data_IF_565040970608
#
_entry.id   IF_565040970608
#
_cell.length_a   1.000
_cell.length_b   1.000
_cell.length_c   1.000
_cell.angle_alpha   90.00
_cell.angle_beta   90.00
_cell.angle_gamma   90.00
#
_symmetry.space_group_name_H-M   'P 1'
#
loop_
_entity.id
_entity.type
_entity.pdbx_description
1 polymer ?
#
# COMPACT_ATOMS: atom_id res chain seq x y z
N UNK A 1 12.37 2.82 -3.67
CA UNK A 1 12.42 1.21 -4.23
C UNK A 1 11.52 0.94 -5.08
N UNK A 2 9.97 1.33 -4.66
CA UNK A 2 8.98 0.23 -5.77
C UNK A 2 9.19 1.30 -7.38
N UNK A 3 9.93 1.88 -7.41
CA UNK A 3 10.23 2.40 -8.74
C UNK A 3 10.26 1.22 -9.89
N UNK A 4 10.63 0.74 -9.34
CA UNK A 4 11.43 -0.82 -10.30
C UNK A 4 10.40 -1.97 -10.13
N UNK A 5 9.50 -1.56 -9.23
CA UNK A 5 8.42 -2.96 -8.69
C UNK A 5 7.21 -2.75 -9.37
N UNK A 6 6.70 -4.03 -9.98
CA UNK A 6 5.30 -4.16 -10.88
C UNK A 6 4.08 -4.66 -9.94
N UNK A 7 4.84 -5.50 -9.34
CA UNK A 7 3.57 -6.27 -8.43
C UNK A 7 4.02 -6.35 -6.79
N UNK A 8 3.24 -6.30 -5.83
CA UNK A 8 3.60 -6.39 -4.62
C UNK A 8 2.25 -6.89 -4.26
N UNK A 9 2.65 -8.11 -3.35
CA UNK A 9 1.68 -8.53 -1.96
C UNK A 9 1.65 -7.86 -0.94
N UNK A 10 0.19 -7.47 -0.27
CA UNK A 10 0.12 -6.79 0.77
C UNK A 10 -0.46 -7.74 1.82
N UNK A 11 -0.19 -7.71 3.03
CA UNK A 11 -0.22 -9.48 4.06
C UNK A 11 -0.45 -8.17 5.12
N UNK A 12 -1.88 -8.55 5.33
CA UNK A 12 -2.55 -8.30 6.86
C UNK A 12 -2.03 -9.00 7.87
N UNK A 13 -1.33 -8.20 8.82
CA UNK A 13 -1.07 -8.66 10.18
C UNK A 13 -2.02 -9.59 11.31
N UNK A 14 -3.56 -9.04 10.83
CA UNK A 14 -4.52 -9.52 12.09
C UNK A 14 -5.26 -10.49 11.17
N UNK A 15 -4.68 -11.42 9.68
CA UNK A 15 -5.10 -12.13 9.47
C UNK A 15 -4.36 -13.97 9.59
N UNK A 16 -4.76 -14.59 9.42
CA UNK A 16 -4.06 -15.88 9.51
C UNK A 16 -3.24 -16.26 7.94
N UNK A 17 -2.57 -16.60 8.42
CA UNK A 17 -1.81 -17.49 6.73
C UNK A 17 -1.01 -18.33 7.33
N UNK A 18 -0.97 -19.23 6.39
CA UNK A 18 0.41 -20.49 7.15
C UNK A 18 1.54 -20.21 6.21
N UNK A 19 2.42 -21.39 7.23
CA UNK A 19 3.54 -21.45 6.86
C UNK A 19 4.43 -21.47 5.56
N UNK A 20 3.20 -22.67 5.08
CA UNK A 20 3.85 -23.09 3.19
C UNK A 20 3.12 -22.16 2.87
N UNK A 21 2.05 -21.19 2.72
CA UNK A 21 1.35 -20.48 2.53
C UNK A 21 2.07 -19.21 1.97
N UNK A 22 3.00 -18.40 2.95
CA UNK A 22 4.39 -17.73 3.37
C UNK A 22 5.78 -18.23 2.21
N UNK A 23 5.84 -19.26 2.68
CA UNK A 23 6.89 -20.08 1.24
C UNK A 23 6.65 -19.22 0.17
N UNK A 24 5.46 -20.01 -0.09
CA UNK A 24 5.21 -19.36 -1.69
C UNK A 24 4.64 -18.19 -2.25
N UNK A 25 4.30 -17.83 -1.28
CA UNK A 25 4.13 -15.81 -1.67
C UNK A 25 5.83 -15.66 -1.66
N UNK A 26 6.51 -15.82 -0.52
CA UNK A 26 7.95 -15.65 -0.64
C UNK A 26 9.09 -15.81 -2.06
N UNK A 27 8.52 -16.81 -2.38
CA UNK A 27 9.49 -17.88 -3.44
C UNK A 27 8.45 -17.19 -4.89
N UNK A 28 7.74 -16.44 -5.08
CA UNK A 28 6.38 -16.06 -6.11
C UNK A 28 7.29 -15.40 -7.34
N UNK A 29 8.14 -14.78 -7.14
CA UNK A 29 9.19 -13.51 -7.57
C UNK A 29 7.89 -12.56 -7.52
N UNK A 30 7.22 -12.03 -6.54
CA UNK A 30 6.91 -10.89 -6.19
C UNK A 30 7.70 -9.79 -5.91
N UNK A 31 7.79 -8.63 -6.38
CA UNK A 31 8.89 -7.75 -6.24
C UNK A 31 9.14 -6.71 -4.65
N UNK A 32 7.94 -7.15 -3.88
CA UNK A 32 8.10 -6.75 -2.70
C UNK A 32 6.61 -7.76 -1.89
N UNK A 33 6.72 -8.09 -0.34
CA UNK A 33 6.23 -7.85 0.68
C UNK A 33 5.60 -6.74 1.02
N UNK A 34 4.80 -5.98 1.35
CA UNK A 34 4.39 -5.25 2.26
C UNK A 34 3.31 -5.93 3.54
N UNK A 35 3.88 -5.73 4.49
CA UNK A 35 2.80 -5.82 5.93
C UNK A 35 2.20 -4.40 6.23
N UNK A 36 0.68 -4.55 6.25
CA UNK A 36 -0.05 -3.66 6.70
C UNK A 36 -1.19 -3.68 6.58
N UNK A 37 -2.02 -3.42 7.93
CA UNK A 37 -3.67 -3.55 7.85
C UNK A 37 -4.24 -2.15 8.72
N UNK A 38 -5.69 -1.96 8.94
CA UNK A 38 -6.43 -1.40 8.81
C UNK A 38 -6.62 -1.71 10.50
N UNK A 39 -7.40 -2.61 10.78
CA UNK A 39 -7.47 -2.71 12.41
C UNK A 39 -7.10 -4.34 12.53
N UNK A 40 -6.95 -3.84 14.31
CA UNK A 40 -6.91 -5.41 15.08
C UNK A 40 -4.89 -5.36 14.31
N UNK A 41 -4.00 -4.56 14.11
CA UNK A 41 -2.78 -4.36 14.14
C UNK A 41 -1.64 -4.25 15.28
N UNK A 42 -1.15 -4.93 15.26
CA UNK A 42 -0.77 -4.65 16.79
C UNK A 42 0.62 -5.40 16.58
N UNK A 43 2.06 -4.69 18.02
CA UNK A 43 2.96 -4.82 17.66
C UNK A 43 3.51 -6.48 17.58
N UNK A 44 2.80 -7.53 17.93
CA UNK A 44 2.93 -8.72 18.29
C UNK A 44 2.58 -9.36 16.99
N UNK A 45 1.50 -9.29 16.56
CA UNK A 45 1.62 -9.88 15.39
C UNK A 45 2.18 -9.18 13.71
N UNK A 46 2.50 -7.77 13.66
CA UNK A 46 3.39 -8.00 13.26
C UNK A 46 4.69 -8.05 13.18
N UNK A 47 5.47 -8.30 14.41
CA UNK A 47 6.61 -9.30 15.19
C UNK A 47 6.65 -10.41 14.64
N UNK A 48 5.69 -11.36 14.81
CA UNK A 48 4.81 -12.68 14.13
C UNK A 48 5.03 -12.94 12.74
N UNK A 49 4.71 -12.37 12.02
CA UNK A 49 4.92 -12.40 10.39
C UNK A 49 5.69 -12.25 9.94
N UNK A 50 6.84 -10.88 10.61
CA UNK A 50 8.18 -10.35 9.94
C UNK A 50 8.87 -11.73 10.20
N UNK A 51 9.23 -12.08 11.23
CA UNK A 51 9.67 -13.13 12.17
C UNK A 51 9.79 -14.25 10.77
N UNK A 52 8.38 -14.80 10.62
CA UNK A 52 8.06 -15.69 9.22
C UNK A 52 8.87 -16.04 8.13
N UNK A 53 8.48 -14.32 7.67
CA UNK A 53 8.97 -13.82 5.93
C UNK A 53 10.49 -13.34 6.04
N UNK A 54 11.20 -13.27 7.14
CA UNK A 54 12.38 -12.29 6.82
C UNK A 54 13.73 -13.49 6.49
N UNK A 55 13.33 -15.02 6.60
CA UNK A 55 14.18 -15.83 6.26
C UNK A 55 14.12 -15.53 4.80
N UNK A 56 13.48 -15.32 3.82
CA UNK A 56 13.21 -15.50 2.26
C UNK A 56 14.18 -14.09 1.77
N UNK A 57 14.72 -14.09 0.92
CA UNK A 57 15.40 -12.88 -0.26
C UNK A 57 14.26 -11.65 -0.06
N UNK A 58 12.82 -12.09 -0.70
CA UNK A 58 12.04 -10.79 -0.76
C UNK A 58 12.14 -9.83 -0.01
N UNK A 59 11.93 -8.65 -0.58
CA UNK A 59 12.01 -7.64 0.13
C UNK A 59 11.26 -7.53 0.76
N UNK A 60 10.92 -6.83 1.80
CA UNK A 60 9.90 -6.63 3.37
C UNK A 60 9.68 -5.35 3.69
N UNK A 61 8.69 -5.00 3.52
CA UNK A 61 8.38 -3.43 4.04
C UNK A 61 7.64 -3.14 4.93
N UNK A 62 7.62 -2.59 5.99
CA UNK A 62 6.49 -1.91 7.16
C UNK A 62 5.68 -0.84 6.41
N UNK A 63 4.47 -0.91 6.46
CA UNK A 63 3.46 0.34 6.10
C UNK A 63 2.64 0.26 7.39
N UNK A 64 2.87 1.49 8.02
CA UNK A 64 2.63 2.04 9.09
C UNK A 64 1.43 2.68 9.47
N UNK A 65 0.20 1.52 10.13
CA UNK A 65 -1.10 2.04 10.29
C UNK A 65 -1.27 2.63 11.78
N UNK A 66 -0.30 2.25 12.82
CA UNK A 66 -0.36 2.92 13.95
C UNK A 66 1.36 2.82 14.65
N UNK A 67 1.37 3.86 15.83
CA UNK A 67 2.64 3.79 16.41
C UNK A 67 3.20 3.01 17.13
N UNK A 68 1.57 2.26 17.65
CA UNK A 68 2.18 1.30 18.44
C UNK A 68 3.00 0.06 17.69
N UNK A 69 2.18 -0.29 16.65
CA UNK A 69 2.90 -1.69 15.76
C UNK A 69 4.49 -1.46 15.15
N UNK A 70 4.65 -0.18 15.42
CA UNK A 70 6.20 -0.28 14.88
C UNK A 70 7.32 -0.85 14.97
N UNK A 71 7.85 -2.29 13.97
CA UNK A 71 8.90 -3.45 14.45
C UNK A 71 10.52 -3.13 13.91
N UNK A 72 10.80 -3.26 13.92
CA UNK A 72 12.55 -2.78 13.81
C UNK A 72 12.89 -3.84 12.57
N UNK A 73 13.56 -3.94 11.46
CA UNK A 73 13.75 -5.11 11.13
C UNK A 73 13.54 -5.10 9.32
N UNK A 74 12.58 -4.23 8.76
CA UNK A 74 11.87 -4.29 7.75
C UNK A 74 12.92 -3.22 6.52
N UNK A 75 13.31 -3.94 5.53
CA UNK A 75 14.00 -3.18 4.32
C UNK A 75 13.58 -1.53 3.88
N UNK A 76 11.98 -1.31 4.18
CA UNK A 76 11.50 -0.22 4.18
C UNK A 76 10.55 0.48 5.03
N UNK A 77 9.89 1.58 5.44
CA UNK A 77 8.90 1.81 6.07
C UNK A 77 8.05 2.85 4.89
N UNK A 78 6.91 2.56 4.58
CA UNK A 78 6.13 3.51 4.54
C UNK A 78 5.32 4.12 5.59
N UNK A 79 5.30 5.06 5.50
CA UNK A 79 4.04 6.03 6.23
C UNK A 79 2.99 6.61 5.29
N UNK A 80 1.91 6.21 5.60
CA UNK A 80 0.82 6.73 4.62
C UNK A 80 0.25 7.87 5.45
N UNK A 81 -0.19 8.57 4.21
CA UNK A 81 -0.53 10.23 5.03
C UNK A 81 -2.15 10.60 4.06
N UNK A 82 -3.02 10.04 4.30
CA UNK A 82 -4.47 10.46 3.67
C UNK A 82 -4.17 11.94 2.95
N UNK A 83 -4.42 12.44 1.75
CA UNK A 83 -4.54 13.38 1.47
C UNK A 83 -5.87 14.24 1.00
N UNK A 84 -7.03 13.02 0.48
CA UNK A 84 -8.39 13.49 1.11
C UNK A 84 -8.70 13.29 1.92
N UNK A 85 -8.46 13.57 3.13
CA UNK A 85 -8.94 13.33 4.62
C UNK A 85 -9.35 15.20 5.24
N UNK A 86 -10.23 15.23 5.61
CA UNK A 86 -10.80 16.50 6.35
C UNK A 86 -9.62 16.29 7.86
N UNK A 87 -9.37 14.97 8.35
CA UNK A 87 -8.47 14.90 9.56
C UNK A 87 -7.00 15.41 9.40
N UNK A 88 -6.55 16.02 9.99
CA UNK A 88 -4.86 16.72 9.93
C UNK A 88 -4.25 15.64 10.64
N UNK A 89 -5.22 14.94 11.39
CA UNK A 89 -4.43 13.39 11.94
C UNK A 89 -3.70 12.51 11.35
N UNK A 90 -4.29 12.52 10.06
CA UNK A 90 -4.52 11.23 8.77
C UNK A 90 -3.23 11.96 7.69
N UNK A 91 -3.65 13.00 7.77
CA UNK A 91 -2.65 14.02 6.61
C UNK A 91 -0.80 14.04 7.41
N UNK A 92 -0.96 13.99 8.63
CA UNK A 92 0.74 14.28 8.94
C UNK A 92 0.71 14.38 10.52
N UNK A 93 -0.27 14.77 11.39
CA UNK A 93 -0.74 14.29 12.56
C UNK A 93 0.30 13.24 13.15
N UNK A 94 -0.06 12.06 12.84
CA UNK A 94 0.53 10.65 13.54
C UNK A 94 1.75 10.71 13.07
N UNK A 95 2.45 10.95 11.66
CA UNK A 95 3.66 11.23 11.45
C UNK A 95 4.69 12.38 12.03
N UNK A 96 4.31 13.30 12.40
CA UNK A 96 4.87 14.37 13.59
C UNK A 96 4.99 13.41 14.80
N UNK A 97 3.83 12.68 15.52
CA UNK A 97 3.99 11.88 16.36
C UNK A 97 4.87 10.62 16.96
N UNK A 98 5.26 10.29 15.30
CA UNK A 98 5.88 9.20 14.70
C UNK A 98 7.17 9.93 15.17
N UNK A 99 7.61 10.88 14.48
CA UNK A 99 8.96 11.47 14.62
C UNK A 99 9.43 11.98 16.26
N UNK A 100 8.31 12.50 16.55
CA UNK A 100 8.32 12.93 18.03
C UNK A 100 9.16 11.72 19.51
N UNK A 101 8.30 10.37 18.87
CA UNK A 101 8.71 9.37 19.93
C UNK A 101 10.32 8.25 19.18
N UNK A 102 9.91 8.33 18.07
CA UNK A 102 11.29 7.77 17.39
C UNK A 102 12.20 8.33 16.40
N UNK A 103 12.28 9.65 16.18
CA UNK A 103 13.48 10.19 15.27
C UNK A 103 15.18 9.66 15.44
N UNK A 104 15.02 9.55 16.81
CA UNK A 104 16.56 9.35 17.12
C UNK A 104 16.81 7.79 16.67
N UNK A 105 15.33 6.52 16.77
CA UNK A 105 16.26 5.43 15.59
C UNK A 105 15.39 5.44 13.89
N UNK A 106 15.10 6.63 13.64
CA UNK A 106 14.72 6.29 12.17
C UNK A 106 16.08 6.74 11.30
N UNK A 107 16.13 5.49 10.20
CA UNK A 107 16.80 5.56 8.78
C UNK A 107 15.72 6.33 8.36
N UNK A 108 16.34 7.53 7.74
CA UNK A 108 15.55 8.66 6.63
C UNK A 108 15.95 8.15 5.00
N UNK A 109 16.63 7.14 5.03
CA UNK A 109 16.96 6.73 3.42
C UNK A 109 15.72 5.17 3.69
N UNK A 110 15.41 4.99 4.75
CA UNK A 110 14.50 3.72 4.36
C UNK A 110 13.31 3.74 4.75
N UNK A 111 12.83 5.29 5.01
CA UNK A 111 11.45 5.66 5.06
C UNK A 111 11.06 6.30 3.64
N UNK A 112 9.56 6.03 3.60
CA UNK A 112 9.18 7.33 2.25
C UNK A 112 7.41 7.38 3.38
N UNK A 113 7.29 8.72 2.44
CA UNK A 113 5.90 9.29 3.06
C UNK A 113 4.97 8.40 1.90
N UNK A 114 4.25 8.00 1.64
CA UNK A 114 3.31 7.42 0.84
C UNK A 114 1.81 8.30 0.92
N UNK A 115 2.27 9.29 -0.13
CA UNK A 115 0.06 10.02 -0.24
C UNK A 115 -0.62 8.80 -0.52
N UNK A 116 -1.65 8.94 -0.06
CA UNK A 116 -3.05 8.02 0.03
C UNK A 116 -4.21 9.15 -0.55
N UNK A 117 -5.03 8.66 -1.69
CA UNK A 117 -6.36 8.81 -1.81
C UNK A 117 -7.05 7.90 -2.36
N UNK A 118 -8.20 7.73 -1.61
CA UNK A 118 -8.72 6.63 -0.93
C UNK A 118 -10.26 6.76 -1.66
N UNK A 119 -10.05 6.16 -2.65
CA UNK A 119 -11.43 6.49 -3.91
C UNK A 119 -12.99 5.16 -3.17
N UNK A 120 -12.77 4.50 -2.60
CA UNK A 120 -13.99 3.76 -2.24
C UNK A 120 -14.22 3.95 -0.63
N UNK A 121 -15.42 4.77 -0.93
CA UNK A 121 -16.32 5.20 0.26
C UNK A 121 -16.72 4.90 1.09
N UNK A 122 -17.27 3.13 0.77
CA UNK A 122 -17.87 2.27 1.75
C UNK A 122 -16.51 1.37 2.73
N UNK A 123 -15.52 1.28 2.06
CA UNK A 123 -14.26 0.68 2.93
C UNK A 123 -13.98 1.66 4.24
N UNK A 124 -13.33 0.25 5.46
CA UNK A 124 -13.06 0.97 6.64
C UNK A 124 -12.19 2.13 6.79
N UNK A 125 -11.35 2.08 5.68
CA UNK A 125 -10.20 3.10 5.74
C UNK A 125 -10.68 4.17 4.95
N UNK A 126 -11.87 4.48 4.66
CA UNK A 126 -12.28 5.97 3.60
C UNK A 126 -13.30 6.17 5.49
N UNK A 127 -13.73 5.43 5.97
CA UNK A 127 -14.52 6.17 7.23
C UNK A 127 -13.73 6.33 8.25
N UNK A 128 -12.51 5.44 8.16
CA UNK A 128 -11.75 5.59 9.73
C UNK A 128 -11.08 7.15 9.49
N UNK A 129 -10.45 7.35 8.34
CA UNK A 129 -9.33 8.28 7.68
C UNK A 129 -10.45 9.48 7.81
N UNK A 130 -11.72 9.57 8.00
CA UNK A 130 -12.74 11.08 7.78
C UNK A 130 -12.54 11.56 6.15
N UNK A 131 -12.53 10.59 5.38
CA UNK A 131 -12.16 10.71 4.04
C UNK A 131 -13.49 12.07 3.42
N UNK A 132 -13.33 12.62 2.31
CA UNK A 132 -13.68 13.52 1.25
C UNK A 132 -13.82 12.83 0.17
N UNK A 133 -14.85 12.80 -0.56
CA UNK A 133 -14.87 12.25 -2.15
C UNK A 133 -14.31 12.88 -2.94
N UNK A 134 -13.47 12.10 -3.99
CA UNK A 134 -12.93 12.77 -4.89
C UNK A 134 -13.94 12.51 -6.13
N UNK A 135 -13.87 13.32 -6.92
CA UNK A 135 -14.62 13.14 -8.07
C UNK A 135 -14.21 13.89 -9.48
N UNK A 136 -14.43 13.32 -10.48
CA UNK A 136 -13.78 13.31 -11.94
C UNK A 136 -13.43 15.59 -11.80
N UNK A 137 -14.03 16.52 -11.15
CA UNK A 137 -13.59 17.73 -11.09
C UNK A 137 -12.38 18.28 -10.44
N UNK A 138 -12.11 17.30 -8.92
CA UNK A 138 -11.22 17.48 -8.15
C UNK A 138 -10.22 16.71 -8.49
N UNK A 139 -10.44 15.70 -8.91
CA UNK A 139 -9.18 14.33 -8.87
C UNK A 139 -7.64 14.41 -9.68
N UNK A 140 -8.30 15.98 -10.63
CA UNK A 140 -7.05 16.65 -11.02
C UNK A 140 -6.05 17.14 -10.33
N UNK A 141 -6.44 17.66 -9.20
CA UNK A 141 -6.38 18.51 -8.29
C UNK A 141 -5.21 17.85 -7.16
N UNK A 142 -5.95 16.86 -6.31
CA UNK A 142 -5.06 15.94 -5.94
C UNK A 142 -4.03 15.38 -6.34
N UNK A 143 -3.70 14.89 -7.43
CA UNK A 143 -2.96 14.41 -8.06
C UNK A 143 -1.92 15.16 -8.19
N UNK A 144 -2.14 16.63 -8.96
CA UNK A 144 -1.05 17.55 -8.80
C UNK A 144 -0.63 18.23 -7.94
N UNK A 145 -1.52 18.24 -7.03
CA UNK A 145 -0.96 18.65 -5.47
C UNK A 145 0.37 17.46 -4.83
N UNK A 146 0.29 16.24 -4.89
CA UNK A 146 0.61 15.35 -4.34
C UNK A 146 2.09 14.88 -5.26
N UNK A 147 2.05 15.60 -6.94
CA UNK A 147 3.11 14.83 -7.88
C UNK A 147 3.94 16.72 -7.91
N UNK A 148 3.15 17.68 -8.24
CA UNK A 148 4.07 18.97 -8.68
C UNK A 148 4.52 19.71 -7.83
N UNK A 149 3.28 20.14 -6.21
CA UNK A 149 3.39 20.88 -5.17
C UNK A 149 4.26 20.24 -4.04
N UNK A 150 4.07 19.16 -3.65
CA UNK A 150 4.71 18.32 -2.48
C UNK A 150 5.98 17.10 -3.10
N UNK A 151 5.80 17.16 -4.65
CA UNK A 151 6.97 16.35 -5.30
C UNK A 151 6.99 15.25 -4.95
N UNK A 152 5.88 14.06 -4.31
CA UNK A 152 6.27 13.21 -3.71
C UNK A 152 6.71 12.15 -4.49
N UNK A 153 7.70 10.95 -4.21
CA UNK A 153 7.95 9.91 -4.88
C UNK A 153 6.80 8.73 -5.12
N UNK A 154 6.18 8.90 -4.24
CA UNK A 154 4.69 7.74 -4.35
C UNK A 154 3.72 8.35 -4.38
N UNK A 155 2.47 7.79 -4.86
CA UNK A 155 1.27 8.36 -5.14
C UNK A 155 0.33 6.63 -4.64
N UNK A 156 -0.54 6.40 -3.86
CA UNK A 156 -1.26 5.12 -3.76
C UNK A 156 -2.66 5.48 -3.74
N UNK A 157 -3.07 4.80 -4.62
CA UNK A 157 -4.87 4.75 -5.07
C UNK A 157 -5.03 3.98 -4.76
N UNK A 158 -6.16 3.88 -3.28
CA UNK A 158 -6.55 3.00 -2.87
C UNK A 158 -8.45 2.72 -2.97
N UNK A 159 -8.38 1.65 -3.31
CA UNK A 159 -9.86 0.92 -3.49
C UNK A 159 -10.04 -0.07 -2.94
N UNK A 160 -9.88 -0.72 -1.91
CA UNK A 160 -9.54 -1.52 -0.88
C UNK A 160 -11.62 -1.88 -1.15
N UNK A 161 -11.73 -3.46 -1.50
CA UNK A 161 -12.47 -3.93 -1.52
C UNK A 161 -13.84 -3.63 -2.35
N UNK A 162 -13.03 -3.03 -3.68
CA UNK A 162 -13.69 -3.07 -5.04
C UNK A 162 -12.72 -2.75 -6.05
N UNK A 163 -13.16 -3.31 -7.32
CA UNK A 163 -12.27 -2.87 -7.90
C UNK A 163 -12.26 -1.83 -9.12
N UNK A 164 -11.34 -0.99 -9.15
CA UNK A 164 -11.20 0.80 -9.99
C UNK A 164 -11.96 -0.03 -11.65
N UNK A 165 -12.30 0.77 -11.46
CA UNK A 165 -12.78 1.10 -13.90
C UNK A 165 -11.57 1.64 -14.38
N UNK A 166 -11.21 1.03 -15.31
CA UNK A 166 -9.97 1.14 -15.80
C UNK A 166 -9.99 2.85 -16.76
N UNK A 167 -11.70 3.01 -16.97
CA UNK A 167 -11.11 4.41 -17.81
C UNK A 167 -10.83 5.52 -16.63
N UNK A 168 -11.19 5.35 -14.88
CA UNK A 168 -10.90 5.75 -13.82
C UNK A 168 -9.58 6.04 -13.64
N UNK A 169 -8.78 4.76 -13.60
CA UNK A 169 -7.37 4.44 -13.77
C UNK A 169 -6.37 5.17 -14.48
N UNK A 170 -6.82 4.97 -15.39
CA UNK A 170 -6.51 5.82 -17.19
C UNK A 170 -6.01 7.25 -16.91
N UNK A 171 -7.27 8.05 -16.19
CA UNK A 171 -7.43 9.04 -16.14
C UNK A 171 -6.51 9.37 -15.01
N UNK A 172 -6.21 8.98 -14.15
CA UNK A 172 -5.18 9.33 -13.01
C UNK A 172 -4.04 9.14 -13.44
N UNK A 173 -3.39 8.38 -14.10
CA UNK A 173 -2.16 7.41 -14.59
C UNK A 173 -1.74 8.67 -15.84
N UNK A 174 -2.60 9.44 -16.67
CA UNK A 174 -2.16 10.03 -17.83
C UNK A 174 -1.97 11.50 -16.89
N UNK A 175 -3.10 11.83 -15.92
CA UNK A 175 -2.53 12.60 -15.13
C UNK A 175 -1.22 13.40 -14.39
N UNK A 176 -0.74 12.58 -13.82
CA UNK A 176 0.62 12.60 -13.02
C UNK A 176 1.56 12.90 -14.28
N UNK A 177 2.57 12.88 -13.85
CA UNK A 177 3.53 13.24 -14.34
C UNK A 177 5.52 12.25 -13.76
N UNK A 178 4.90 12.93 -12.52
CA UNK A 178 6.71 12.15 -12.11
C UNK A 178 6.56 11.18 -10.87
N UNK A 179 5.44 11.56 -10.11
CA UNK A 179 5.02 10.46 -8.99
C UNK A 179 5.22 9.28 -9.72
N UNK A 180 5.75 8.26 -8.60
CA UNK A 180 4.98 6.42 -8.81
C UNK A 180 3.78 5.87 -8.52
N UNK A 181 2.84 6.22 -9.07
CA UNK A 181 1.40 5.34 -8.87
C UNK A 181 1.48 3.82 -8.64
N UNK A 182 0.61 3.99 -7.32
CA UNK A 182 0.64 2.60 -6.70
C UNK A 182 -0.68 2.21 -6.54
N UNK A 183 -0.99 1.47 -7.25
CA UNK A 183 -3.15 0.56 -7.53
C UNK A 183 -2.85 -0.36 -6.63
N UNK A 184 -4.28 -0.27 -5.38
CA UNK A 184 -4.29 -1.31 -4.43
C UNK A 184 -6.11 -1.22 -4.50
N UNK A 185 -6.28 -2.76 -5.02
CA UNK A 185 -7.93 -2.45 -4.78
C UNK A 185 -8.72 -3.54 -5.64
N UNK A 186 -8.93 -4.58 -5.17
CA UNK A 186 -10.33 -5.34 -5.69
C UNK A 186 -9.81 -6.39 -6.74
N UNK A 187 -8.51 -6.22 -6.86
CA UNK A 187 -7.74 -6.95 -7.65
C UNK A 187 -8.04 -8.75 -6.86
N UNK A 188 -8.87 -9.76 -7.93
CA UNK A 188 -9.49 -10.81 -7.46
C UNK A 188 -8.85 -12.00 -8.69
N UNK A 189 -8.61 -11.53 -9.52
CA UNK A 189 -7.97 -12.70 -10.92
C UNK A 189 -6.52 -12.08 -11.57
N UNK A 190 -5.83 -12.77 -12.29
CA UNK A 190 -5.18 -12.29 -13.15
C UNK A 190 -5.41 -11.63 -14.29
N UNK A 191 -6.70 -11.95 -15.20
CA UNK A 191 -7.49 -11.13 -15.65
C UNK A 191 -7.67 -9.14 -15.51
N UNK A 192 -8.69 -9.31 -14.18
CA UNK A 192 -8.04 -8.29 -13.44
C UNK A 192 -6.99 -7.28 -13.03
N UNK A 193 -5.73 -8.42 -12.35
CA UNK A 193 -4.48 -7.57 -12.66
C UNK A 193 -3.73 -7.00 -13.86
N UNK A 194 -3.69 -7.70 -14.94
CA UNK A 194 -3.29 -7.82 -16.36
C UNK A 194 -3.79 -6.35 -17.07
N UNK A 195 -5.61 -6.31 -16.77
CA UNK A 195 -6.08 -5.11 -17.40
C UNK A 195 -5.57 -3.78 -16.40
N UNK A 196 -5.08 -3.84 -15.27
CA UNK A 196 -5.20 -2.38 -14.57
C UNK A 196 -3.59 -2.56 -14.70
N UNK A 197 -2.44 -3.48 -14.67
CA UNK A 197 -1.76 -3.29 -15.28
C UNK A 197 -0.30 -1.89 -16.04
N UNK A 198 -1.31 -1.87 -17.23
CA UNK A 198 -0.98 -0.56 -17.69
C UNK A 198 -1.05 0.63 -16.98
N UNK A 199 -2.07 0.83 -16.39
CA UNK A 199 -2.98 2.24 -15.35
C UNK A 199 -2.12 2.05 -14.34
N UNK A 200 -0.84 1.54 -13.61
CA UNK A 200 -0.37 1.38 -12.50
C UNK A 200 1.15 1.34 -12.93
N UNK A 201 1.90 2.30 -11.94
CA UNK A 201 3.37 1.63 -12.10
C UNK A 201 3.25 0.18 -10.96
N UNK A 202 3.46 0.67 -10.14
CA UNK A 202 2.93 -0.76 -9.32
C UNK A 202 1.52 -1.12 -8.94
N UNK A 203 1.37 -2.41 -9.10
CA UNK A 203 0.28 -3.32 -8.12
C UNK A 203 -0.01 -3.81 -7.02
N UNK A 204 -0.76 -3.79 -6.28
CA UNK A 204 -1.02 -4.35 -4.95
C UNK A 204 -2.09 -5.15 -4.93
N UNK A 205 -1.84 -6.92 -4.52
CA UNK A 205 -2.40 -7.67 -4.46
C UNK A 205 -3.01 -7.94 -2.87
N UNK A 206 -3.85 -8.28 -1.95
CA UNK A 206 -3.91 -8.11 -1.20
C UNK A 206 -5.27 -9.52 -0.46
N UNK A 207 -6.49 -9.14 -0.28
CA UNK A 207 -7.50 -9.51 0.13
C UNK A 207 -7.50 -10.84 -1.03
N UNK A 208 -7.26 -10.75 -2.13
CA UNK A 208 -7.07 -12.07 -3.40
C UNK A 208 -6.14 -13.46 -2.20
N UNK A 209 -5.08 -12.75 -1.27
CA UNK A 209 -4.34 -13.97 -0.82
C UNK A 209 -4.87 -14.91 0.37
N UNK A 210 -6.43 -14.30 0.97
CA UNK A 210 -7.07 -14.78 1.80
C UNK A 210 -8.31 -15.69 1.32
N UNK A 211 -8.71 -15.39 -0.11
CA UNK A 211 -10.04 -15.44 -0.46
C UNK A 211 -9.79 -16.63 -1.29
N UNK A 212 -8.84 -16.58 -2.49
CA UNK A 212 -8.30 -17.73 -2.98
C UNK A 212 -6.63 -17.43 -3.26
N UNK A 213 -6.08 -18.47 -2.62
CA UNK A 213 -4.31 -18.28 -2.78
C UNK A 213 -3.88 -18.54 -4.23
N UNK A 214 -4.45 -19.56 -4.22
CA UNK A 214 -3.45 -19.65 -6.46
C UNK A 214 -4.11 -18.83 -7.12
N UNK A 215 -5.09 -17.85 -7.24
CA UNK A 215 -5.52 -16.98 -7.79
C UNK A 215 -4.80 -15.60 -7.69
N UNK A 216 -4.13 -15.51 -6.14
CA UNK A 216 -3.54 -14.55 -5.73
C UNK A 216 -1.80 -14.81 -6.32
N UNK A 217 -1.35 -16.02 -6.24
CA UNK A 217 0.01 -16.64 -6.99
C UNK A 217 -0.27 -16.35 -8.48
N UNK A 218 -1.39 -16.32 -8.87
CA UNK A 218 -1.04 -16.23 -10.48
C UNK A 218 -0.98 -14.31 -11.26
N UNK A 219 -1.38 -13.69 -9.92
CA UNK A 219 -1.02 -12.57 -10.33
C UNK A 219 -0.01 -12.04 -10.81
N UNK A 220 1.31 -12.72 -10.20
CA UNK A 220 2.48 -12.19 -10.21
C UNK A 220 3.38 -12.55 -11.86
N UNK A 221 4.00 -11.43 -12.15
CA UNK A 221 4.61 -11.17 -13.38
C UNK A 221 5.86 -11.84 -13.35
N UNK A 222 5.70 -13.42 -13.85
CA UNK A 222 7.16 -13.97 -14.27
C UNK A 222 7.76 -13.43 -15.50
N UNK A 223 9.16 -13.42 -15.48
CA UNK A 223 10.29 -13.05 -16.32
C UNK A 223 10.60 -13.80 -16.96
#
# INVERSE_FOLDING_TARGET
MLENYKHVFKLDPNKTISDAHLERLCESETDLIIVGGTDGVTQSNVLDLMSRIRRYMTPVALELSNLEAVVPGFDHYFVPAVFNTKDMKFLHGMLLEALERYAHLLDYDTISLMPYLIFNEECKAYKYANCEPINRENMAYYIQLIDKMYRQKYMYIEFSGTLAEKELLQDIYETKTNVHMIYGGGIDSKEAFDERAPFADTLVVGNLIYEDFEAALNTVIRS
#
